data_IF_403501782517
#
_entry.id   IF_403501782517
#
_cell.length_a   1.000
_cell.length_b   1.000
_cell.length_c   1.000
_cell.angle_alpha   90.00
_cell.angle_beta   90.00
_cell.angle_gamma   90.00
#
_symmetry.space_group_name_H-M   'P 1'
#
loop_
_entity.id
_entity.type
_entity.pdbx_description
1 polymer ?
#
# COMPACT_ATOMS: atom_id res chain seq x y z
N UNK A 1 6.61 -16.22 1.81
CA UNK A 1 5.42 -16.13 2.27
C UNK A 1 4.91 -14.79 3.16
N UNK A 2 4.15 -14.28 3.26
CA UNK A 2 3.74 -13.29 3.75
C UNK A 2 3.36 -13.15 5.46
N UNK A 3 3.76 -12.26 6.19
CA UNK A 3 3.51 -12.03 7.19
C UNK A 3 3.67 -11.20 7.88
N UNK A 4 4.50 -11.09 9.33
CA UNK A 4 4.76 -9.75 10.12
C UNK A 4 6.37 -9.00 9.34
N UNK A 5 5.58 -7.52 8.95
CA UNK A 5 7.02 -6.27 8.42
C UNK A 5 6.62 -6.63 6.51
N UNK A 6 5.37 -7.09 6.08
CA UNK A 6 5.10 -7.39 4.58
C UNK A 6 4.41 -6.54 4.09
N UNK A 7 4.32 -5.84 3.24
CA UNK A 7 2.92 -5.47 2.38
C UNK A 7 2.92 -6.38 1.16
N UNK A 8 1.51 -7.04 0.70
CA UNK A 8 1.24 -7.53 -0.34
C UNK A 8 1.30 -6.56 -1.64
N UNK A 9 2.14 -6.96 -2.50
CA UNK A 9 1.28 -6.10 -4.02
C UNK A 9 0.72 -6.79 -4.93
N UNK A 10 -0.27 -6.74 -5.53
CA UNK A 10 -1.24 -7.24 -6.66
C UNK A 10 -1.48 -6.26 -7.60
N UNK A 11 -0.82 -7.24 -8.90
CA UNK A 11 -1.19 -6.26 -10.34
C UNK A 11 -2.36 -7.23 -10.34
N UNK A 12 -3.14 -6.56 -11.17
CA UNK A 12 -4.91 -7.07 -11.66
C UNK A 12 -4.89 -6.34 -12.41
N UNK A 13 -3.95 -5.73 -13.66
CA UNK A 13 -3.81 -5.04 -14.96
C UNK A 13 -5.14 -4.25 -14.86
N UNK A 14 -5.30 -3.01 -13.92
CA UNK A 14 -6.02 -1.69 -13.66
C UNK A 14 -7.51 -2.44 -13.55
N UNK A 15 -7.28 -3.65 -13.24
CA UNK A 15 -9.29 -3.99 -13.70
C UNK A 15 -10.06 -3.18 -12.24
N UNK A 16 -10.65 -2.53 -12.13
CA UNK A 16 -11.68 -1.90 -11.57
C UNK A 16 -12.81 -1.79 -11.00
N UNK A 17 -13.71 -3.06 -12.42
CA UNK A 17 -14.78 -3.89 -11.79
C UNK A 17 -14.85 -4.79 -10.83
N UNK A 18 -14.23 -5.56 -10.99
CA UNK A 18 -13.53 -6.55 -10.13
C UNK A 18 -12.77 -6.57 -8.17
N UNK A 19 -13.42 -7.07 -7.60
CA UNK A 19 -12.60 -7.08 -5.99
C UNK A 19 -11.78 -8.26 -5.78
N UNK A 20 -10.72 -7.64 -5.86
CA UNK A 20 -10.03 -8.88 -6.09
C UNK A 20 -9.03 -9.08 -4.20
N UNK A 21 -9.48 -8.19 -3.59
CA UNK A 21 -9.13 -8.41 -2.35
C UNK A 21 -10.52 -7.99 -1.63
N UNK A 22 -10.66 -9.03 -0.13
CA UNK A 22 -12.18 -8.95 0.88
C UNK A 22 -11.91 -9.14 1.81
N UNK A 23 -12.91 -9.07 2.85
CA UNK A 23 -12.73 -8.83 4.38
C UNK A 23 -12.08 -10.12 4.37
N UNK A 24 -12.72 -11.17 4.30
CA UNK A 24 -11.92 -12.94 4.71
C UNK A 24 -9.95 -12.72 4.08
N UNK A 25 -9.97 -12.54 3.61
CA UNK A 25 -8.61 -12.16 3.27
C UNK A 25 -8.10 -11.54 3.62
N UNK A 26 -8.77 -9.82 3.45
CA UNK A 26 -8.26 -8.63 4.67
C UNK A 26 -7.93 -9.65 6.11
N UNK A 27 -9.01 -10.25 6.82
CA UNK A 27 -9.02 -10.53 8.11
C UNK A 27 -7.69 -11.74 8.45
N UNK A 28 -7.79 -12.57 7.06
CA UNK A 28 -6.48 -13.48 7.30
C UNK A 28 -5.18 -13.32 6.82
N UNK A 29 -5.07 -12.30 6.33
CA UNK A 29 -3.65 -11.60 6.05
C UNK A 29 -3.22 -11.16 7.51
N UNK A 30 -4.28 -10.19 8.45
CA UNK A 30 -4.13 -9.28 9.06
C UNK A 30 -3.63 -10.58 10.55
N UNK A 31 -4.42 -11.26 11.00
CA UNK A 31 -3.92 -12.51 11.57
C UNK A 31 -2.82 -13.15 11.17
N UNK A 32 -2.21 -13.30 10.19
CA UNK A 32 -0.65 -13.17 9.68
C UNK A 32 0.44 -12.26 10.34
N UNK A 33 -0.30 -11.09 11.15
CA UNK A 33 0.65 -9.82 10.45
C UNK A 33 0.88 -8.80 9.73
N UNK A 34 0.41 -9.70 8.35
CA UNK A 34 0.33 -8.52 7.14
C UNK A 34 0.03 -6.63 7.55
N UNK A 35 1.21 -6.43 7.08
CA UNK A 35 0.72 -4.63 7.32
C UNK A 35 -0.02 -3.73 6.42
N UNK A 36 -0.53 -4.16 5.48
CA UNK A 36 -1.20 -4.39 4.91
C UNK A 36 -1.29 -4.83 2.79
N UNK A 37 -2.13 -4.04 2.03
CA UNK A 37 -2.06 -4.61 0.96
C UNK A 37 -1.72 -3.34 -0.65
N UNK A 38 -1.31 -3.43 -1.61
CA UNK A 38 -1.59 -2.10 -2.54
C UNK A 38 -2.11 -3.22 -3.61
N UNK A 39 -2.56 -2.82 -4.77
CA UNK A 39 -3.51 -3.37 -5.41
C UNK A 39 -3.70 -2.36 -6.86
N UNK A 40 -3.27 -2.70 -8.05
CA UNK A 40 -3.70 -2.20 -9.05
C UNK A 40 -4.74 -2.97 -9.77
N UNK A 41 -6.16 -2.82 -9.06
CA UNK A 41 -7.43 -3.33 -9.39
C UNK A 41 -8.37 -2.78 -7.99
N UNK A 42 -9.35 -3.17 -8.27
CA UNK A 42 -10.48 -2.75 -6.94
C UNK A 42 -10.39 -3.98 -6.17
N UNK A 43 -11.47 -3.25 -5.36
CA UNK A 43 -11.20 -3.87 -3.47
C UNK A 43 -12.82 -4.30 -3.18
N UNK A 44 -13.01 -4.90 -2.55
CA UNK A 44 -14.54 -5.47 -2.36
C UNK A 44 -14.84 -4.72 -0.65
N UNK A 45 -15.67 -5.49 0.11
CA UNK A 45 -16.05 -5.33 1.12
C UNK A 45 -15.69 -4.47 2.32
N UNK A 46 -15.24 -3.01 1.74
CA UNK A 46 -14.84 -1.97 1.66
C UNK A 46 -15.24 -1.46 3.41
N UNK A 47 -16.30 -1.67 3.51
CA UNK A 47 -16.59 -1.27 4.90
C UNK A 47 -16.23 -2.00 6.18
N UNK A 48 -16.12 -3.66 6.51
CA UNK A 48 -15.61 -4.37 6.98
C UNK A 48 -13.84 -4.47 7.02
N UNK A 49 -13.35 -4.06 5.92
CA UNK A 49 -11.87 -3.86 5.80
C UNK A 49 -11.99 -2.52 6.65
N UNK A 50 -12.30 -1.77 6.74
CA UNK A 50 -12.13 -0.32 7.79
C UNK A 50 -12.68 -0.63 8.81
N UNK A 51 -13.69 -1.32 8.75
CA UNK A 51 -13.93 -1.72 10.78
C UNK A 51 -12.58 -2.95 11.32
N UNK A 52 -11.99 -3.91 10.62
CA UNK A 52 -10.99 -3.91 11.23
C UNK A 52 -9.48 -3.30 10.89
N UNK A 53 -9.31 -2.30 10.35
CA UNK A 53 -8.72 -1.13 10.52
C UNK A 53 -7.18 -1.95 9.65
N UNK A 54 -7.58 -2.80 8.70
CA UNK A 54 -6.90 -3.33 7.65
C UNK A 54 -5.91 -2.44 6.38
N UNK A 55 -4.84 -1.83 6.13
CA UNK A 55 -4.70 -0.78 5.46
C UNK A 55 -4.72 -1.56 3.74
N UNK A 56 -5.59 -1.14 3.05
CA UNK A 56 -6.16 -1.34 1.58
C UNK A 56 -5.70 -0.07 0.68
N UNK A 57 -4.45 -0.23 -0.67
CA UNK A 57 -4.56 0.99 -1.48
C UNK A 57 -5.51 -0.04 -2.68
N UNK A 58 -6.46 0.64 -3.96
CA UNK A 58 -6.73 0.00 -4.54
C UNK A 58 -7.11 1.03 -5.77
N UNK A 59 -7.22 0.59 -6.66
CA UNK A 59 -7.86 1.84 -7.44
C UNK A 59 -9.46 2.20 -7.78
N UNK A 60 -10.13 1.20 -7.10
CA UNK A 60 -11.52 1.47 -7.20
C UNK A 60 -12.47 0.25 -6.25
N UNK A 61 -13.39 0.44 -6.00
CA UNK A 61 -14.63 -0.46 -5.21
C UNK A 61 -15.07 -0.91 -6.10
N UNK A 62 -14.63 -2.53 -6.22
CA UNK A 62 -15.02 -3.24 -7.27
C UNK A 62 -16.33 -4.03 -6.59
N UNK A 63 -17.16 -4.76 -7.44
CA UNK A 63 -18.44 -5.29 -7.04
C UNK A 63 -18.55 -6.56 -6.90
N UNK A 64 -17.70 -7.04 -8.32
CA UNK A 64 -18.17 -8.44 -8.61
C UNK A 64 -17.03 -9.52 -8.12
N UNK A 65 -17.25 -10.77 -7.90
CA UNK A 65 -16.24 -11.54 -6.89
C UNK A 65 -14.91 -11.91 -7.67
N UNK A 66 -13.93 -12.07 -7.81
CA UNK A 66 -13.00 -13.04 -8.28
C UNK A 66 -12.53 -13.83 -8.76
N UNK A 67 -14.30 -14.96 -8.38
CA UNK A 67 -14.15 -16.13 -8.96
C UNK A 67 -14.27 -16.19 -10.38
N UNK A 68 -13.42 -16.92 -11.31
CA UNK A 68 -13.46 -17.65 -12.55
C UNK A 68 -12.71 -16.52 -13.16
N UNK A 69 -12.24 -15.28 -13.05
CA UNK A 69 -11.46 -14.12 -12.96
C UNK A 69 -10.33 -13.74 -13.32
N UNK A 70 -9.54 -14.66 -12.47
CA UNK A 70 -8.24 -14.30 -11.77
C UNK A 70 -7.78 -15.92 -11.43
N UNK A 71 -6.73 -16.38 -11.92
CA UNK A 71 -5.83 -17.71 -11.54
C UNK A 71 -4.68 -17.20 -10.98
N UNK A 72 -4.42 -17.57 -10.03
CA UNK A 72 -2.77 -17.06 -9.22
C UNK A 72 -2.65 -18.94 -9.82
N UNK A 73 -1.58 -18.61 -9.92
CA UNK A 73 -0.49 -19.89 -10.07
C UNK A 73 0.97 -19.84 -9.23
N UNK A 74 1.44 -20.62 -8.73
CA UNK A 74 3.09 -20.54 -7.68
C UNK A 74 3.61 -19.92 -8.42
N UNK A 75 4.13 -20.05 -9.69
CA UNK A 75 5.18 -19.07 -10.65
C UNK A 75 4.70 -17.33 -10.73
N UNK A 76 3.23 -16.83 -10.37
CA UNK A 76 3.08 -15.43 -10.38
C UNK A 76 3.37 -14.55 -9.33
N UNK A 77 4.06 -15.50 -8.10
CA UNK A 77 4.05 -15.06 -6.88
C UNK A 77 6.15 -14.77 -6.81
N UNK A 78 5.69 -13.64 -6.24
CA UNK A 78 7.19 -13.16 -5.49
C UNK A 78 7.87 -13.48 -7.21
N UNK A 79 7.27 -12.42 -7.98
CA UNK A 79 7.98 -11.96 -9.08
C UNK A 79 7.66 -10.47 -9.34
N UNK A 80 8.52 -9.52 -10.20
CA UNK A 80 8.51 -8.06 -10.60
C UNK A 80 7.59 -7.98 -11.06
N UNK A 81 6.56 -7.02 -10.74
CA UNK A 81 5.22 -6.26 -11.30
C UNK A 81 4.82 -5.07 -11.72
N UNK A 82 4.03 -4.56 -12.38
CA UNK A 82 3.83 -3.03 -12.36
C UNK A 82 2.62 -2.91 -11.52
N UNK A 83 2.67 -1.70 -10.76
CA UNK A 83 1.35 -1.11 -10.23
C UNK A 83 1.68 0.51 -10.37
N UNK A 84 0.42 0.62 -10.70
CA UNK A 84 0.38 2.25 -11.16
C UNK A 84 1.27 2.82 -12.24
N UNK A 85 1.90 1.61 -13.52
CA UNK A 85 3.29 1.97 -14.11
C UNK A 85 4.50 1.80 -13.26
N UNK A 86 4.59 2.01 -12.05
CA UNK A 86 5.57 1.54 -11.46
C UNK A 86 6.56 0.27 -11.22
N UNK A 87 7.35 -0.29 -11.52
CA UNK A 87 8.26 -1.57 -10.94
C UNK A 87 8.56 -1.74 -9.54
N UNK A 88 7.48 -3.02 -9.26
CA UNK A 88 7.87 -3.16 -8.09
C UNK A 88 8.64 -4.47 -7.72
N UNK A 89 9.42 -4.85 -7.32
CA UNK A 89 10.92 -6.21 -7.25
C UNK A 89 10.00 -6.73 -5.54
N UNK A 90 10.02 -8.34 -5.80
CA UNK A 90 9.74 -8.26 -4.28
C UNK A 90 11.32 -8.33 -2.99
N UNK A 91 10.35 -7.49 -2.16
CA UNK A 91 11.86 -7.06 -1.12
C UNK A 91 12.01 -5.33 -1.01
N UNK A 92 11.25 -5.02 -2.00
CA UNK A 92 10.89 -3.32 -2.25
C UNK A 92 10.50 -3.01 -1.10
N UNK A 93 11.03 -1.70 -0.40
CA UNK A 93 9.66 -1.03 0.94
C UNK A 93 8.78 -0.24 0.34
N UNK A 94 7.47 -0.60 0.86
CA UNK A 94 6.37 -0.07 0.34
C UNK A 94 5.53 1.13 1.24
N UNK A 95 5.62 2.43 1.05
CA UNK A 95 5.08 3.00 2.38
C UNK A 95 4.11 3.56 1.37
N UNK A 96 2.68 3.82 1.70
CA UNK A 96 1.87 3.89 1.86
C UNK A 96 0.79 5.24 3.18
N UNK A 97 0.05 6.40 2.85
CA UNK A 97 -0.23 7.20 4.00
C UNK A 97 -1.70 8.12 2.51
N UNK A 98 -2.00 9.00 3.39
CA UNK A 98 -3.20 9.64 2.77
C UNK A 98 -3.00 9.98 0.96
N UNK A 99 -1.72 10.80 0.78
CA UNK A 99 -1.63 11.26 -0.42
C UNK A 99 -1.45 10.12 -1.86
N UNK A 100 -0.97 8.74 -0.86
CA UNK A 100 -1.12 7.05 -1.70
C UNK A 100 -0.06 6.48 -1.37
N UNK A 101 1.03 5.64 -2.76
CA UNK A 101 1.78 4.94 -2.13
C UNK A 101 3.08 4.97 -3.00
N UNK A 102 4.35 5.22 -2.26
CA UNK A 102 5.57 5.34 -2.81
C UNK A 102 6.20 3.85 -2.83
N UNK A 103 7.26 3.36 -3.63
CA UNK A 103 7.67 2.18 -3.82
C UNK A 103 9.34 2.89 -3.87
N UNK A 104 10.19 2.41 -2.74
CA UNK A 104 11.24 2.82 -2.68
C UNK A 104 12.12 0.91 -2.69
N UNK A 105 12.98 0.85 -3.81
CA UNK A 105 13.69 0.10 -4.02
C UNK A 105 14.62 -0.24 -3.01
N UNK A 106 15.05 -1.39 -2.36
CA UNK A 106 15.88 -1.75 -1.52
C UNK A 106 17.04 -1.54 -1.59
N UNK A 107 17.41 -1.09 -2.76
CA UNK A 107 19.25 -0.77 -3.06
C UNK A 107 19.66 0.53 -2.92
N UNK A 108 18.50 1.13 -2.61
CA UNK A 108 18.43 2.98 -2.49
C UNK A 108 17.80 3.06 -1.08
N UNK A 109 17.29 2.57 -0.33
CA UNK A 109 16.35 2.56 0.58
C UNK A 109 17.60 3.70 1.96
N UNK A 110 18.56 3.23 2.16
CA UNK A 110 19.27 4.19 2.96
C UNK A 110 19.72 5.66 2.74
N UNK A 111 19.79 5.95 0.98
CA UNK A 111 19.90 7.29 0.51
C UNK A 111 18.50 7.77 0.26
N UNK A 112 17.63 6.66 0.11
CA UNK A 112 16.09 8.02 0.50
C UNK A 112 16.10 8.03 1.68
N UNK A 113 16.26 7.40 2.51
CA UNK A 113 15.69 7.76 4.09
C UNK A 113 16.57 8.94 4.18
N UNK A 114 17.73 8.93 4.01
CA UNK A 114 18.77 10.55 4.58
C UNK A 114 18.32 11.41 4.34
N UNK A 115 18.15 11.40 2.92
CA UNK A 115 16.81 12.38 1.90
C UNK A 115 15.86 12.94 2.78
N UNK A 116 14.95 11.98 2.68
CA UNK A 116 13.86 12.32 3.19
C UNK A 116 13.98 12.80 4.88
N UNK A 117 14.61 12.59 5.52
CA UNK A 117 15.06 12.79 7.10
C UNK A 117 15.24 14.49 6.55
N UNK A 118 16.45 14.26 5.78
CA UNK A 118 16.51 16.16 5.96
C UNK A 118 15.67 16.80 5.34
N UNK A 119 14.93 16.41 4.09
CA UNK A 119 14.59 17.36 3.55
C UNK A 119 12.64 17.44 4.51
N UNK A 120 12.35 16.52 5.61
CA UNK A 120 11.13 16.53 6.49
C UNK A 120 12.04 17.70 7.40
N UNK A 121 13.16 17.98 7.69
CA UNK A 121 13.43 18.65 9.20
C UNK A 121 13.28 19.96 8.58
N UNK A 122 13.72 20.63 6.86
CA UNK A 122 13.57 21.92 6.98
C UNK A 122 12.27 22.26 6.23
N UNK A 123 11.52 21.40 5.98
CA UNK A 123 9.77 21.55 5.95
C UNK A 123 9.10 21.85 7.43
N UNK A 124 9.29 21.12 8.72
CA UNK A 124 9.13 21.40 9.45
C UNK A 124 9.53 22.76 10.39
N UNK A 125 10.96 22.78 10.08
CA UNK A 125 11.42 24.25 10.53
C UNK A 125 10.77 25.75 10.03
N UNK A 126 10.58 25.28 8.23
CA UNK A 126 9.91 26.58 7.62
C UNK A 126 8.41 26.56 8.03
N UNK A 127 8.03 25.46 8.28
CA UNK A 127 6.24 25.40 8.66
C UNK A 127 6.10 25.52 9.77
N UNK A 128 6.86 25.89 10.92
CA UNK A 128 6.44 26.33 12.10
C UNK A 128 6.17 27.06 12.49
N UNK A 129 6.50 28.28 11.89
CA UNK A 129 6.32 30.03 12.51
C UNK A 129 4.95 30.33 11.82
N UNK A 130 4.42 29.60 10.77
CA UNK A 130 3.10 29.52 10.56
C UNK A 130 2.15 28.81 11.02
N UNK A 131 2.44 27.40 11.63
CA UNK A 131 1.91 26.79 12.75
C UNK A 131 1.80 27.43 14.28
N UNK A 132 2.54 27.70 14.16
CA UNK A 132 2.40 28.80 15.86
C UNK A 132 1.71 29.85 15.68
N UNK A 133 1.49 30.78 14.36
CA UNK A 133 0.85 31.68 14.14
C UNK A 133 -0.73 31.50 14.46
N UNK A 134 -0.86 29.98 13.69
CA UNK A 134 -2.44 29.19 13.51
C UNK A 134 -2.81 28.74 15.02
N UNK A 135 -1.92 28.82 16.02
CA UNK A 135 -1.91 28.26 16.91
C UNK A 135 -2.19 26.31 16.90
N UNK A 136 -1.59 26.14 16.16
CA UNK A 136 -1.72 24.55 15.22
C UNK A 136 -0.52 23.67 15.60
N UNK A 137 -0.16 22.38 15.73
CA UNK A 137 0.98 21.46 15.79
C UNK A 137 0.84 19.98 14.95
N UNK A 138 2.12 19.68 14.26
CA UNK A 138 1.91 18.60 13.67
C UNK A 138 2.20 17.42 14.30
N UNK A 139 2.10 15.89 14.28
CA UNK A 139 2.46 15.21 14.80
C UNK A 139 4.00 15.02 14.12
#
# INVERSE_FOLDING_TARGET
>A
TAGPGTIIAINADGCINVGFWGSMVALAAKAKGVEGVIIDGGCRDTWEIQYIKFPVFCRSRGRTEVVGRLEIKPENINIPISIGGVTVNPGDIIIGDDDGVVVVPRRVAPQVLERAERQMALDRASQKPYLDMFGLSLP
#
